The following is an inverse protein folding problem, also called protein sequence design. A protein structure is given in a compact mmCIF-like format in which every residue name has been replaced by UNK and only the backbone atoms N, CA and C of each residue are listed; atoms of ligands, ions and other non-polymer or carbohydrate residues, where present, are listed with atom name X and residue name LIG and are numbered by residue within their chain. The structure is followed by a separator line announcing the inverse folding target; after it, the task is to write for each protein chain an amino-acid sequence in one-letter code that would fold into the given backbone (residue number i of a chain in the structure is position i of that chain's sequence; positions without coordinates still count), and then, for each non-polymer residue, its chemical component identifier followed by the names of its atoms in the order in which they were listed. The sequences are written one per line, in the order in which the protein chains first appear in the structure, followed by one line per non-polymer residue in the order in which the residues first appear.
data_IF_749940003516
#
_entry.id   IF_749940003516
#
_cell.length_a   1.000
_cell.length_b   1.000
_cell.length_c   1.000
_cell.angle_alpha   90.00
_cell.angle_beta   90.00
_cell.angle_gamma   90.00
#
_symmetry.space_group_name_H-M   'P 1'
#
loop_
_entity.id
_entity.type
_entity.pdbx_description
1 polymer ?
#
# COMPACT_ATOMS: atom_id res chain seq x y z
N UNK A 1 -11.31 -5.06 20.26
CA UNK A 1 -10.42 -3.61 20.56
C UNK A 1 -10.10 -3.30 19.69
N UNK A 2 -10.24 -1.84 19.86
CA UNK A 2 -9.43 -0.65 19.09
C UNK A 2 -8.79 0.44 20.03
N UNK A 3 -7.61 0.65 20.05
CA UNK A 3 -7.22 2.03 20.31
C UNK A 3 -7.25 3.02 19.78
N UNK A 4 -7.78 4.28 20.49
CA UNK A 4 -8.12 5.22 19.61
C UNK A 4 -6.64 6.73 19.93
N UNK A 5 -5.83 7.45 19.14
CA UNK A 5 -4.84 7.95 18.70
C UNK A 5 -5.80 9.35 19.26
N UNK A 6 -5.02 10.05 20.01
CA UNK A 6 -5.65 11.64 20.59
C UNK A 6 -4.14 12.64 20.38
N UNK A 7 -4.37 13.44 19.79
CA UNK A 7 -3.12 14.51 19.61
C UNK A 7 -2.72 14.81 18.65
N UNK A 8 -2.73 13.55 18.06
CA UNK A 8 -1.59 13.39 16.40
C UNK A 8 -1.91 14.52 15.19
N UNK A 9 -0.67 14.66 14.89
CA UNK A 9 -0.83 15.26 13.65
C UNK A 9 -0.60 14.57 12.48
N UNK A 10 -1.21 14.31 11.86
CA UNK A 10 -1.25 13.40 10.48
C UNK A 10 -0.68 14.38 9.26
N UNK A 11 -0.19 13.75 8.53
CA UNK A 11 0.56 14.00 7.29
C UNK A 11 -0.38 13.36 6.07
N UNK A 12 -1.13 14.43 4.88
CA UNK A 12 -1.41 13.35 4.38
C UNK A 12 -0.19 12.64 3.23
N UNK A 13 -0.63 11.26 2.83
CA UNK A 13 0.42 10.54 2.26
C UNK A 13 -0.71 10.00 1.07
N UNK A 14 -0.01 9.95 0.50
CA UNK A 14 -0.92 9.37 -1.14
C UNK A 14 0.33 8.66 -1.32
N UNK A 15 -0.43 6.87 -2.04
CA UNK A 15 -0.11 6.23 -2.34
C UNK A 15 -0.94 5.48 -3.62
N UNK A 16 0.27 4.96 -4.26
CA UNK A 16 0.24 4.66 -5.79
C UNK A 16 0.85 3.24 -6.00
N UNK A 17 0.29 2.43 -6.96
CA UNK A 17 0.87 1.39 -6.72
C UNK A 17 1.49 1.05 -8.56
N UNK A 18 2.11 0.40 -9.35
CA UNK A 18 2.85 0.00 -10.14
C UNK A 18 3.09 -1.09 -10.31
N UNK A 19 2.49 -2.15 -11.25
CA UNK A 19 2.25 -3.53 -11.62
C UNK A 19 2.72 -3.68 -12.64
N UNK A 20 4.06 -4.08 -13.24
CA UNK A 20 4.43 -4.86 -14.11
C UNK A 20 4.61 -6.77 -14.39
N UNK A 21 4.70 -7.45 -15.61
CA UNK A 21 4.89 -8.36 -15.60
C UNK A 21 6.30 -8.84 -15.97
N UNK A 22 7.57 -8.91 -14.90
CA UNK A 22 8.79 -8.85 -15.35
C UNK A 22 9.24 -10.19 -14.24
N UNK A 23 9.18 -10.25 -12.87
CA UNK A 23 9.33 -11.36 -11.79
C UNK A 23 8.59 -10.87 -10.67
N UNK A 24 8.45 -11.86 -9.98
CA UNK A 24 7.79 -11.95 -8.80
C UNK A 24 8.82 -10.84 -7.68
N UNK A 25 8.43 -9.99 -7.71
CA UNK A 25 8.87 -9.19 -6.56
C UNK A 25 7.95 -7.73 -6.25
N UNK A 26 7.37 -7.96 -4.76
CA UNK A 26 7.08 -6.64 -4.33
C UNK A 26 8.33 -5.47 -3.43
N UNK A 27 8.04 -3.86 -3.97
CA UNK A 27 9.22 -2.86 -3.63
C UNK A 27 8.38 -1.35 -3.23
N UNK A 28 8.37 -1.28 -1.62
CA UNK A 28 8.09 0.01 -1.41
C UNK A 28 9.42 0.99 -1.56
N UNK A 29 8.40 2.44 -1.91
CA UNK A 29 8.95 3.15 -2.27
C UNK A 29 8.73 4.71 -1.45
N UNK A 30 9.96 5.57 -1.02
CA UNK A 30 9.04 6.69 -0.22
C UNK A 30 9.32 6.52 1.30
N UNK A 31 11.09 6.10 1.52
CA UNK A 31 11.55 6.35 2.90
C UNK A 31 10.56 5.55 3.87
N UNK A 32 9.90 4.23 3.90
CA UNK A 32 9.35 3.26 4.83
C UNK A 32 10.42 2.68 5.45
N UNK A 33 9.92 2.53 7.27
CA UNK A 33 10.05 1.85 8.29
C UNK A 33 9.83 0.09 7.94
N UNK A 34 10.77 -0.55 9.00
CA UNK A 34 10.32 -2.41 9.18
C UNK A 34 8.95 -2.27 8.88
N UNK A 35 8.62 -1.78 9.71
CA UNK A 35 7.00 -1.97 10.01
C UNK A 35 6.22 -1.86 8.77
N UNK A 36 6.37 -1.05 7.30
CA UNK A 36 5.78 -0.71 6.31
C UNK A 36 6.38 -1.98 5.82
N UNK A 37 7.54 -1.84 5.32
CA UNK A 37 8.39 -3.30 4.81
C UNK A 37 7.81 -4.53 4.71
N UNK A 38 7.55 -4.66 6.34
CA UNK A 38 6.70 -5.81 6.29
C UNK A 38 5.22 -5.97 6.39
N UNK A 39 4.82 -5.34 5.92
CA UNK A 39 3.01 -4.79 5.34
C UNK A 39 3.43 -5.33 3.62
N UNK A 40 4.51 -5.28 3.03
CA UNK A 40 4.60 -6.46 2.07
C UNK A 40 4.11 -7.60 1.79
N UNK A 41 4.23 -8.43 3.18
CA UNK A 41 3.75 -9.62 3.17
C UNK A 41 2.75 -9.84 3.03
N UNK A 42 2.14 -9.06 4.31
CA UNK A 42 0.64 -9.09 4.51
C UNK A 42 -0.13 -8.74 3.41
N UNK A 43 -0.12 -7.52 2.44
CA UNK A 43 -0.50 -7.44 1.08
C UNK A 43 -0.48 -8.43 0.31
N UNK A 44 0.85 -9.09 -0.41
CA UNK A 44 0.65 -10.39 -0.90
C UNK A 44 0.39 -11.27 -0.56
N UNK A 45 0.19 -11.79 0.87
CA UNK A 45 -0.99 -12.76 1.93
C UNK A 45 -2.27 -12.64 1.00
N UNK A 46 -2.91 -11.44 1.69
CA UNK A 46 -4.69 -11.06 0.92
C UNK A 46 -4.70 -11.10 -0.70
N UNK A 47 -3.79 -10.54 -1.14
CA UNK A 47 -4.19 -10.94 -2.95
C UNK A 47 -4.07 -12.26 -3.06
N UNK A 48 -3.36 -12.93 -2.53
CA UNK A 48 -3.31 -14.64 -2.51
C UNK A 48 -4.53 -15.47 -1.98
N UNK A 49 -5.34 -14.72 -0.58
CA UNK A 49 -5.93 -15.29 -0.32
C UNK A 49 -7.87 -14.90 -1.12
N UNK A 50 -7.37 -13.44 -2.06
CA UNK A 50 -8.59 -13.39 -2.89
C UNK A 50 -8.34 -14.03 -4.12
N UNK A 51 -7.56 -14.78 -4.02
CA UNK A 51 -7.67 -15.78 -5.56
C UNK A 51 -7.00 -14.12 -6.63
N UNK A 52 -6.12 -13.34 -6.86
CA UNK A 52 -5.57 -12.87 -7.37
C UNK A 52 -4.63 -13.02 -7.91
N UNK A 53 -4.40 -13.40 -9.27
CA UNK A 53 -3.32 -13.72 -9.93
C UNK A 53 -1.72 -12.93 -9.97
N UNK A 54 -1.49 -12.96 -8.92
CA UNK A 54 -0.25 -12.16 -8.60
C UNK A 54 1.75 -12.94 -9.11
N UNK A 55 1.46 -13.79 -9.72
CA UNK A 55 2.56 -14.74 -10.27
C UNK A 55 3.50 -13.59 -11.29
N UNK A 56 4.88 -13.76 -11.60
CA UNK A 56 5.51 -12.93 -12.39
C UNK A 56 4.95 -11.67 -12.47
N UNK A 57 4.25 -11.10 -11.29
CA UNK A 57 4.07 -9.34 -11.19
C UNK A 57 5.00 -8.97 -9.93
N UNK A 58 5.77 -8.20 -10.56
CA UNK A 58 6.41 -6.70 -9.95
C UNK A 58 5.66 -5.56 -9.60
N UNK A 59 5.33 -5.64 -8.59
CA UNK A 59 4.49 -4.53 -7.46
C UNK A 59 5.46 -3.44 -6.94
N UNK A 60 5.72 -2.85 -7.74
CA UNK A 60 6.05 -1.01 -6.94
C UNK A 60 5.24 -0.50 -6.16
N UNK A 61 4.99 -0.19 -5.00
CA UNK A 61 4.28 0.93 -4.40
C UNK A 61 5.13 1.97 -3.77
N UNK A 62 4.64 2.88 -4.32
CA UNK A 62 5.18 4.69 -4.00
C UNK A 62 4.41 5.56 -2.81
N UNK A 63 4.73 5.63 -2.12
CA UNK A 63 4.36 7.06 -0.83
C UNK A 63 5.09 7.98 -0.99
N UNK A 64 4.06 9.18 -1.53
CA UNK A 64 4.16 10.66 -1.47
C UNK A 64 3.48 11.12 -0.12
N UNK A 65 4.55 12.43 0.76
CA UNK A 65 5.86 12.97 -0.21
C UNK A 65 7.25 12.22 0.29
N UNK A 66 8.33 11.65 -0.42
CA UNK A 66 9.20 10.82 -0.77
C UNK A 66 10.35 11.36 0.33
N UNK A 67 9.90 12.76 1.06
CA UNK A 67 10.56 13.10 1.63
C UNK A 67 10.61 13.31 3.16
N UNK A 68 9.33 12.69 3.54
CA UNK A 68 8.73 12.39 4.89
C UNK A 68 9.37 11.10 5.13
N UNK A 69 9.85 10.41 6.14
CA UNK A 69 9.87 9.21 6.56
C UNK A 69 8.19 9.09 7.33
N UNK A 70 8.20 7.62 6.35
CA UNK A 70 6.49 6.83 7.06
C UNK A 70 6.91 5.97 8.15
N UNK A 71 5.85 5.70 8.93
CA UNK A 71 5.98 4.78 9.79
C UNK A 71 4.78 3.71 10.55
N UNK A 72 5.00 2.65 10.98
CA UNK A 72 4.01 1.99 11.56
C UNK A 72 3.28 1.37 10.34
N UNK A 73 2.08 0.58 10.70
CA UNK A 73 1.35 0.03 9.86
C UNK A 73 -0.27 0.08 9.13
N UNK A 74 -0.76 1.61 9.56
CA UNK A 74 -1.54 1.92 9.20
C UNK A 74 -1.64 2.67 7.17
N UNK A 75 -0.38 2.23 6.75
CA UNK A 75 -0.71 2.33 5.23
C UNK A 75 -1.67 1.03 4.60
N UNK A 76 -1.16 -0.32 5.39
CA UNK A 76 -1.27 -1.19 4.82
C UNK A 76 -2.88 -1.44 4.05
N UNK A 77 -4.00 -1.09 4.67
CA UNK A 77 -5.22 -0.90 3.64
C UNK A 77 -5.12 -0.01 2.50
N UNK A 78 -4.44 1.52 2.33
CA UNK A 78 -3.86 2.23 1.31
C UNK A 78 -2.95 1.38 0.38
N UNK A 79 -2.07 0.99 0.66
CA UNK A 79 -1.34 -0.04 -0.34
C UNK A 79 -2.08 -1.05 -0.98
N UNK A 80 -2.85 -1.51 0.09
CA UNK A 80 -3.55 -2.98 -0.83
C UNK A 80 -4.41 -2.59 -1.95
N UNK A 81 -5.00 -1.61 -1.41
CA UNK A 81 -6.10 -0.80 -2.27
C UNK A 81 -5.75 -0.24 -3.72
N UNK A 82 -4.44 0.06 -3.29
CA UNK A 82 -4.03 1.26 -4.26
C UNK A 82 -3.33 -0.10 -5.38
N UNK A 83 -2.78 -1.58 -4.83
CA UNK A 83 -2.41 -2.61 -5.92
C UNK A 83 -3.36 -3.16 -6.47
N UNK A 84 -4.54 -3.34 -5.77
CA UNK A 84 -5.43 -3.92 -6.02
C UNK A 84 -6.52 -3.05 -7.32
N UNK A 85 -6.56 -1.91 -7.11
CA UNK A 85 -6.77 -0.87 -8.36
C UNK A 85 -5.65 -1.43 -9.79
N UNK A 86 -4.81 -1.38 -9.60
CA UNK A 86 -3.91 -1.51 -10.68
C UNK A 86 -3.98 -3.22 -11.12
N UNK A 87 -3.86 -4.40 -10.34
CA UNK A 87 -4.18 -5.51 -10.97
C UNK A 87 -5.52 -5.33 -11.46
N UNK A 88 -6.60 -5.04 -11.12
CA UNK A 88 -7.93 -5.22 -11.48
C UNK A 88 -8.47 -4.54 -13.01
N UNK A 89 -7.57 -3.24 -12.57
CA UNK A 89 -7.64 -2.19 -13.85
C UNK A 89 -9.13 -1.61 -14.13
N UNK A 90 -9.40 -1.85 -12.71
CA UNK A 90 -10.90 -0.69 -12.69
C UNK A 90 -10.78 0.03 -11.72
N UNK A 91 -11.35 1.11 -12.09
CA UNK A 91 -11.64 2.36 -11.07
C UNK A 91 -12.07 2.31 -9.55
N UNK A 92 -11.47 1.95 -8.66
CA UNK A 92 -12.00 1.88 -7.63
C UNK A 92 -12.35 2.97 -6.97
N UNK A 93 -13.78 3.28 -6.32
CA UNK A 93 -14.04 4.56 -6.10
C UNK A 93 -13.43 5.66 -5.08
N UNK A 94 -12.35 5.76 -4.47
CA UNK A 94 -11.15 6.02 -4.19
C UNK A 94 -10.67 7.26 -5.00
N UNK A 95 -11.53 8.31 -4.90
CA UNK A 95 -10.64 10.04 -4.82
C UNK A 95 -9.92 10.13 -4.01
N UNK A 96 -9.55 11.59 -4.53
CA UNK A 96 -8.39 11.78 -3.67
C UNK A 96 -8.69 12.42 -2.54
N UNK A 97 -9.86 12.44 -1.87
CA UNK A 97 -10.29 12.85 -0.63
C UNK A 97 -10.60 11.26 0.43
N UNK A 98 -10.71 10.63 -0.30
CA UNK A 98 -10.54 8.97 0.11
C UNK A 98 -9.26 8.61 1.09
N UNK A 99 -9.55 9.08 2.79
CA UNK A 99 -8.55 9.18 3.43
C UNK A 99 -8.54 8.09 4.06
N UNK A 100 -7.27 6.76 4.26
CA UNK A 100 -7.17 5.59 4.70
C UNK A 100 -6.43 5.48 5.95
N UNK A 101 -6.82 5.53 7.35
CA UNK A 101 -5.92 5.33 8.29
C UNK A 101 -5.86 4.22 8.87
#
# INVERSE_FOLDING_TARGET
MSVGLQGMKGHKVTVEASVRTDKEQCVIIGLPDASIKESKDRILSCLHDMNIDIEMKKITIHLSPSDIRKSGTGFDCAMLLAVMQEVLKEPLPIDDSTCVI
#
